data_IF_494895455949
#
_entry.id   IF_494895455949
#
_cell.length_a   1.000
_cell.length_b   1.000
_cell.length_c   1.000
_cell.angle_alpha   90.00
_cell.angle_beta   90.00
_cell.angle_gamma   90.00
#
_symmetry.space_group_name_H-M   'P 1'
#
loop_
_entity.id
_entity.type
_entity.pdbx_description
1 polymer ?
#
# COMPACT_ATOMS: atom_id res chain seq x y z
N UNK A 1 -16.87 28.02 -10.26
CA UNK A 1 -17.14 26.69 -9.50
C UNK A 1 -17.18 25.38 -9.27
N UNK A 2 -15.68 25.02 -8.50
CA UNK A 2 -15.33 24.13 -9.28
C UNK A 2 -15.85 23.11 -7.94
N UNK A 3 -16.46 21.75 -7.94
CA UNK A 3 -17.36 20.83 -7.80
C UNK A 3 -16.34 20.14 -6.42
N UNK A 4 -16.76 20.56 -5.19
CA UNK A 4 -15.97 19.32 -4.29
C UNK A 4 -16.67 18.23 -4.54
N UNK A 5 -15.89 16.65 -5.12
CA UNK A 5 -16.16 15.60 -5.13
C UNK A 5 -16.08 15.29 -3.64
N UNK A 6 -17.83 15.09 -2.97
CA UNK A 6 -17.45 14.21 -1.83
C UNK A 6 -16.87 12.87 -2.00
N UNK A 7 -16.01 12.70 -1.28
CA UNK A 7 -15.37 11.27 -1.12
C UNK A 7 -16.44 10.23 -0.74
N UNK A 8 -16.93 9.84 -1.11
CA UNK A 8 -18.49 8.88 -0.97
C UNK A 8 -17.49 7.64 -0.22
N UNK A 9 -17.36 7.90 1.16
CA UNK A 9 -16.71 6.72 1.80
C UNK A 9 -17.02 5.12 1.26
N UNK A 10 -16.65 4.68 0.13
CA UNK A 10 -16.99 3.31 -0.16
C UNK A 10 -16.97 2.46 0.77
N UNK A 11 -17.87 2.31 1.20
CA UNK A 11 -18.29 0.83 2.44
C UNK A 11 -17.64 -0.20 2.72
N UNK A 12 -16.68 -0.34 3.10
CA UNK A 12 -15.47 -1.25 3.12
C UNK A 12 -16.50 -2.71 3.62
N UNK A 13 -16.87 -3.55 2.62
CA UNK A 13 -17.46 -4.89 3.04
C UNK A 13 -16.90 -5.17 4.21
N UNK A 14 -17.80 -5.38 5.17
CA UNK A 14 -17.68 -5.74 6.53
C UNK A 14 -17.07 -6.95 7.19
N UNK A 15 -16.39 -6.88 7.73
CA UNK A 15 -15.14 -7.76 8.49
C UNK A 15 -15.95 -8.76 9.59
N UNK A 16 -16.65 -10.10 9.27
CA UNK A 16 -16.99 -11.04 10.48
C UNK A 16 -15.64 -11.53 11.57
N UNK A 17 -15.99 -11.70 12.62
CA UNK A 17 -14.99 -12.08 13.63
C UNK A 17 -15.67 -13.40 14.14
N UNK A 18 -14.67 -14.04 14.99
CA UNK A 18 -15.10 -15.65 15.43
C UNK A 18 -16.16 -14.91 16.63
N UNK A 19 -16.90 -15.39 16.97
CA UNK A 19 -18.09 -15.24 18.00
C UNK A 19 -17.33 -15.38 19.71
N UNK A 20 -16.08 -15.57 19.88
CA UNK A 20 -15.26 -15.40 21.23
C UNK A 20 -13.98 -14.56 21.02
N UNK A 21 -13.50 -13.63 21.76
CA UNK A 21 -12.51 -12.77 21.57
C UNK A 21 -11.27 -14.05 22.00
N UNK A 22 -10.23 -13.95 21.37
CA UNK A 22 -9.58 -15.07 21.30
C UNK A 22 -9.09 -15.49 22.93
N UNK A 23 -8.79 -16.61 23.31
CA UNK A 23 -8.47 -17.35 24.73
C UNK A 23 -9.14 -16.61 25.83
N UNK A 24 -10.34 -16.17 25.75
CA UNK A 24 -11.28 -15.68 26.48
C UNK A 24 -12.63 -16.45 26.42
N UNK A 25 -13.84 -15.46 27.51
CA UNK A 25 -14.88 -16.07 27.65
C UNK A 25 -15.73 -15.17 27.14
N UNK A 26 -14.71 -14.09 26.35
CA UNK A 26 -15.91 -12.81 26.12
C UNK A 26 -16.13 -12.94 25.04
N UNK A 27 -17.89 -12.77 25.15
CA UNK A 27 -18.30 -13.01 23.73
C UNK A 27 -19.05 -11.75 22.66
N UNK A 28 -18.56 -11.71 21.82
CA UNK A 28 -18.88 -10.14 21.07
C UNK A 28 -20.26 -10.57 20.69
N UNK A 29 -20.99 -9.14 20.37
CA UNK A 29 -22.66 -9.25 20.22
C UNK A 29 -22.31 -9.34 18.48
N UNK A 30 -23.63 -10.35 18.29
CA UNK A 30 -23.95 -10.95 16.99
C UNK A 30 -24.31 -9.50 15.78
N UNK A 31 -23.29 -9.36 14.44
CA UNK A 31 -23.91 -8.71 13.82
C UNK A 31 -23.63 -8.88 12.49
N UNK A 32 -25.39 -8.32 11.73
CA UNK A 32 -25.16 -8.14 10.23
C UNK A 32 -24.28 -7.73 9.56
N UNK A 33 -24.10 -8.88 8.65
CA UNK A 33 -23.87 -7.37 7.22
C UNK A 33 -23.97 -6.14 7.03
N UNK A 34 -24.83 -6.08 7.69
CA UNK A 34 -25.99 -4.42 7.22
C UNK A 34 -25.55 -3.30 8.49
N UNK A 35 -25.11 -4.03 9.90
CA UNK A 35 -25.19 -3.06 11.08
C UNK A 35 -23.50 -3.36 11.36
N UNK A 36 -22.60 -3.47 10.73
CA UNK A 36 -21.15 -3.56 10.83
C UNK A 36 -21.09 -1.95 10.72
N UNK A 37 -21.09 -1.31 8.95
CA UNK A 37 -20.64 -0.10 8.96
C UNK A 37 -21.12 0.66 9.89
N UNK A 38 -20.02 2.11 10.32
CA UNK A 38 -20.66 2.79 11.65
C UNK A 38 -21.78 3.67 11.30
N UNK A 39 -22.11 3.94 9.23
CA UNK A 39 -23.19 4.96 9.29
C UNK A 39 -24.29 3.86 9.25
N UNK A 40 -24.60 2.98 10.17
CA UNK A 40 -25.52 2.22 9.96
C UNK A 40 -25.96 2.61 11.49
N UNK A 41 -27.14 3.23 11.21
CA UNK A 41 -27.96 3.68 12.96
C UNK A 41 -28.23 2.65 13.90
N UNK A 42 -27.56 2.28 14.87
CA UNK A 42 -27.98 0.96 15.60
C UNK A 42 -27.92 1.69 16.98
N UNK A 43 -28.39 2.66 17.56
CA UNK A 43 -28.60 2.93 19.12
C UNK A 43 -28.62 1.76 19.96
N UNK A 44 -29.09 0.73 19.77
CA UNK A 44 -29.77 -0.42 20.78
C UNK A 44 -28.25 -1.47 21.05
N UNK A 45 -26.97 -0.53 20.25
CA UNK A 45 -25.74 -1.58 20.09
C UNK A 45 -24.57 -1.33 21.49
N UNK A 46 -25.15 -2.09 22.21
CA UNK A 46 -24.02 -1.89 23.58
C UNK A 46 -23.22 -3.37 23.75
N UNK A 47 -22.34 -3.60 22.59
CA UNK A 47 -21.11 -4.25 22.94
C UNK A 47 -20.62 -4.59 24.65
N UNK A 48 -20.20 -5.83 24.82
CA UNK A 48 -19.14 -6.15 26.03
C UNK A 48 -18.05 -5.33 25.56
N UNK A 49 -17.95 -5.07 27.03
CA UNK A 49 -16.32 -4.49 27.06
C UNK A 49 -15.35 -5.20 27.79
N UNK A 50 -13.71 -5.48 26.54
CA UNK A 50 -13.01 -6.66 27.21
C UNK A 50 -11.88 -5.69 26.94
N UNK A 51 -10.54 -5.56 28.20
CA UNK A 51 -9.58 -4.88 28.17
C UNK A 51 -8.96 -5.76 28.40
N UNK A 52 -7.78 -6.51 28.30
CA UNK A 52 -6.72 -7.45 28.86
C UNK A 52 -5.46 -6.63 29.94
N UNK A 53 -5.21 -7.67 30.85
CA UNK A 53 -4.36 -6.54 31.43
C UNK A 53 -2.47 -6.34 30.60
N UNK A 54 -2.01 -5.17 30.94
CA UNK A 54 -1.33 -5.28 30.02
C UNK A 54 0.49 -5.97 30.41
N UNK A 55 0.89 -6.38 29.44
CA UNK A 55 2.01 -7.22 29.87
C UNK A 55 3.16 -6.47 30.29
N UNK A 56 3.93 -7.66 31.43
CA UNK A 56 4.91 -6.86 32.28
C UNK A 56 6.12 -6.21 31.38
N UNK A 57 6.41 -6.32 30.30
CA UNK A 57 7.12 -5.98 29.59
C UNK A 57 7.33 -4.92 28.32
N UNK A 58 5.36 -4.34 28.56
CA UNK A 58 5.00 -3.58 27.49
C UNK A 58 4.57 -2.51 28.04
N UNK A 59 4.46 -1.42 26.84
CA UNK A 59 3.45 -0.20 27.24
C UNK A 59 2.00 -0.32 26.99
N UNK A 60 1.03 0.18 27.91
CA UNK A 60 -0.28 0.08 27.14
C UNK A 60 -0.80 0.88 27.39
N UNK A 61 -2.05 1.93 26.40
CA UNK A 61 -2.79 2.86 26.70
C UNK A 61 -3.29 2.70 28.03
N UNK A 62 -3.56 3.29 29.21
CA UNK A 62 -4.35 3.25 29.64
C UNK A 62 -6.11 3.51 29.29
N UNK A 63 -6.64 2.88 29.93
CA UNK A 63 -8.14 3.06 30.13
C UNK A 63 -8.79 4.87 30.88
N UNK A 64 -8.91 5.44 29.90
CA UNK A 64 -9.46 6.75 30.41
C UNK A 64 -10.46 7.50 29.69
N UNK A 65 -11.40 7.76 30.39
CA UNK A 65 -12.97 7.95 29.78
C UNK A 65 -12.32 9.69 29.57
N UNK A 66 -13.20 10.31 28.18
CA UNK A 66 -13.58 11.92 28.13
C UNK A 66 -11.69 12.29 27.83
N UNK A 67 -10.90 11.39 27.54
CA UNK A 67 -9.51 12.47 27.76
C UNK A 67 -9.09 11.56 26.17
N UNK A 68 -9.09 12.26 25.25
CA UNK A 68 -8.96 12.08 23.82
C UNK A 68 -7.20 11.98 23.52
N UNK A 69 -6.97 11.20 23.45
CA UNK A 69 -5.19 11.26 22.86
C UNK A 69 -5.40 12.08 21.54
N UNK A 70 -3.71 12.13 20.93
CA UNK A 70 -4.08 13.25 19.87
C UNK A 70 -4.14 11.80 18.09
N UNK A 71 -5.72 11.75 18.37
CA UNK A 71 -6.06 10.93 17.16
C UNK A 71 -5.70 11.34 15.73
N UNK A 72 -5.38 10.00 14.85
CA UNK A 72 -5.03 10.97 13.63
C UNK A 72 -3.88 11.29 13.31
N UNK A 73 -3.03 11.62 14.10
CA UNK A 73 -1.83 12.14 13.90
C UNK A 73 -0.34 10.93 14.87
N UNK A 74 0.85 11.77 14.92
CA UNK A 74 1.61 11.49 15.86
C UNK A 74 1.69 12.32 16.86
N UNK A 75 1.24 11.33 18.27
CA UNK A 75 1.18 11.63 19.58
C UNK A 75 2.28 11.25 20.47
N UNK A 76 3.28 12.46 20.86
CA UNK A 76 4.69 12.18 20.96
C UNK A 76 5.12 10.83 20.54
N UNK A 77 5.55 10.18 20.88
CA UNK A 77 6.61 8.83 20.25
C UNK A 77 5.26 8.41 19.59
N UNK A 78 4.16 7.81 19.77
CA UNK A 78 3.02 6.74 18.99
C UNK A 78 2.46 7.41 17.89
N UNK A 79 2.95 6.65 16.79
CA UNK A 79 2.06 6.70 15.76
C UNK A 79 0.44 6.44 15.79
N UNK A 80 -0.45 7.86 16.05
CA UNK A 80 -1.90 7.11 16.23
C UNK A 80 -2.69 7.47 14.23
N UNK A 81 -1.95 7.28 13.33
CA UNK A 81 -2.30 7.31 12.49
C UNK A 81 -2.61 5.96 11.62
N UNK A 82 -3.72 5.86 10.92
CA UNK A 82 -4.58 4.21 10.09
C UNK A 82 -3.92 4.32 8.71
N UNK A 83 -3.23 3.78 8.17
CA UNK A 83 -2.77 3.23 7.11
C UNK A 83 -4.24 3.73 6.09
N UNK A 84 -5.17 3.29 6.88
CA UNK A 84 -6.59 3.31 5.66
C UNK A 84 -7.33 4.88 5.68
N UNK A 85 -6.30 6.21 6.40
CA UNK A 85 -6.84 7.40 6.22
C UNK A 85 -7.70 7.81 7.55
N UNK A 86 -8.08 8.71 7.94
CA UNK A 86 -8.63 9.43 9.07
C UNK A 86 -9.88 8.47 9.67
N UNK A 87 -9.86 7.91 10.54
CA UNK A 87 -11.05 7.13 11.60
C UNK A 87 -11.35 8.40 12.67
N UNK A 88 -12.91 7.39 12.61
CA UNK A 88 -13.65 8.40 14.08
C UNK A 88 -13.58 7.94 15.33
N UNK A 89 -14.17 9.21 15.86
CA UNK A 89 -13.45 8.91 16.97
C UNK A 89 -14.95 9.52 17.70
N UNK A 90 -15.09 8.67 18.73
CA UNK A 90 -16.82 8.52 19.59
C UNK A 90 -16.54 10.16 20.59
N UNK A 91 -17.77 10.07 20.83
CA UNK A 91 -18.47 11.03 21.69
C UNK A 91 -17.46 10.63 23.15
N UNK A 92 -17.50 10.04 23.83
CA UNK A 92 -16.26 9.51 24.86
C UNK A 92 -14.83 9.34 24.64
N UNK A 93 -14.25 10.00 23.05
CA UNK A 93 -13.11 9.59 23.01
C UNK A 93 -12.41 8.29 22.93
N UNK A 94 -13.19 7.66 22.63
CA UNK A 94 -12.75 5.94 22.00
C UNK A 94 -12.69 5.99 20.30
N UNK A 95 -11.49 5.79 19.68
CA UNK A 95 -11.68 5.69 18.39
C UNK A 95 -12.80 4.53 17.75
N UNK A 96 -13.00 4.67 16.86
CA UNK A 96 -13.84 3.74 15.94
C UNK A 96 -12.86 2.72 14.97
N UNK A 97 -13.16 1.30 14.54
CA UNK A 97 -12.61 0.92 13.61
C UNK A 97 -12.76 1.16 12.42
N UNK A 98 -11.86 1.13 11.69
CA UNK A 98 -12.27 2.48 10.63
C UNK A 98 -13.32 0.90 9.49
N UNK A 99 -12.89 -0.59 9.85
CA UNK A 99 -13.72 -1.55 9.06
C UNK A 99 -15.05 -1.93 9.93
N UNK A 100 -15.38 -1.12 10.48
CA UNK A 100 -17.01 -1.22 10.81
C UNK A 100 -16.84 -1.71 12.40
N UNK A 101 -18.08 -1.92 12.84
CA UNK A 101 -18.36 -2.48 14.54
C UNK A 101 -17.99 -4.26 14.35
N UNK A 102 -17.38 -4.01 15.11
CA UNK A 102 -16.55 -6.08 15.74
C UNK A 102 -17.12 -6.55 16.36
N UNK A 103 -18.13 -6.03 17.34
CA UNK A 103 -19.06 -6.47 18.40
C UNK A 103 -18.81 -7.02 19.61
N UNK A 104 -17.57 -5.93 19.82
CA UNK A 104 -16.19 -5.43 21.25
C UNK A 104 -15.94 -4.48 21.48
N UNK A 105 -16.43 -4.00 22.59
CA UNK A 105 -15.70 -2.25 23.09
C UNK A 105 -14.24 -2.81 23.61
N UNK A 106 -13.19 -1.72 23.68
CA UNK A 106 -12.06 -1.93 24.55
C UNK A 106 -11.10 -1.84 23.51
N UNK A 107 -9.75 -2.06 23.98
CA UNK A 107 -8.57 -2.46 23.27
C UNK A 107 -8.49 -3.84 22.97
N UNK A 108 -8.80 -5.12 23.84
CA UNK A 108 -8.91 -6.08 24.07
C UNK A 108 -7.40 -6.50 24.50
N UNK A 109 -6.59 -6.93 24.20
CA UNK A 109 -5.52 -7.22 24.06
C UNK A 109 -4.30 -6.79 23.36
N UNK A 110 -5.10 -5.34 22.40
CA UNK A 110 -4.39 -4.53 21.64
C UNK A 110 -3.38 -3.47 22.66
N UNK A 111 -2.45 -3.07 22.72
CA UNK A 111 -1.67 -2.35 23.38
C UNK A 111 -2.27 -0.42 23.22
N UNK A 112 -2.66 -0.31 21.84
CA UNK A 112 -2.69 1.01 21.83
C UNK A 112 -4.51 1.14 21.59
N UNK A 113 -4.69 2.67 22.08
CA UNK A 113 -6.10 2.88 21.18
C UNK A 113 -5.97 3.07 20.19
N UNK A 114 -7.40 2.88 18.56
CA UNK A 114 -7.39 2.76 17.78
C UNK A 114 -5.58 2.19 16.88
N UNK A 115 -4.72 2.50 15.74
CA UNK A 115 -4.19 1.55 14.72
C UNK A 115 -3.10 1.15 16.03
N UNK A 116 -2.56 -0.68 15.65
CA UNK A 116 -1.65 -0.99 16.21
C UNK A 116 -0.68 -1.45 15.40
N UNK A 117 0.97 -0.68 15.29
CA UNK A 117 1.37 -1.25 14.18
C UNK A 117 2.05 -2.34 14.41
N UNK A 118 2.12 -3.19 13.12
CA UNK A 118 2.99 -4.99 13.36
C UNK A 118 3.87 -4.78 12.10
N UNK A 119 5.05 -4.59 12.21
CA UNK A 119 5.93 -5.07 10.94
C UNK A 119 6.80 -6.25 11.00
N UNK A 120 6.61 -6.60 9.85
CA UNK A 120 6.81 -8.05 9.88
C UNK A 120 8.01 -7.95 8.59
N UNK A 121 8.60 -9.04 8.29
CA UNK A 121 10.11 -9.40 7.67
C UNK A 121 9.88 -10.64 7.03
N UNK A 122 9.78 -10.76 5.71
CA UNK A 122 10.32 -11.74 5.24
C UNK A 122 11.59 -12.27 4.83
N UNK A 123 12.49 -12.55 5.48
CA UNK A 123 14.06 -12.71 4.99
C UNK A 123 13.97 -14.01 3.94
N UNK A 124 15.03 -13.95 3.06
CA UNK A 124 14.93 -15.08 2.41
C UNK A 124 16.35 -15.67 2.06
N UNK A 125 17.15 -16.77 1.69
CA UNK A 125 18.41 -16.87 1.63
C UNK A 125 18.80 -18.00 0.11
N UNK A 126 19.28 -18.15 -0.42
CA UNK A 126 19.66 -18.84 -1.43
C UNK A 126 19.20 -18.94 -2.62
N UNK A 127 19.75 -19.03 -3.64
CA UNK A 127 18.80 -18.89 -5.09
C UNK A 127 18.29 -20.10 -5.68
N UNK A 128 18.77 -21.49 -5.54
CA UNK A 128 17.76 -22.82 -6.05
C UNK A 128 17.40 -23.69 -4.40
N UNK A 129 17.83 -23.71 -3.68
CA UNK A 129 17.23 -24.06 -2.17
C UNK A 129 16.74 -23.03 -2.04
N UNK A 130 15.70 -22.50 -1.51
CA UNK A 130 15.34 -20.98 -0.74
C UNK A 130 14.67 -21.72 0.63
N UNK A 131 15.57 -20.84 1.25
CA UNK A 131 15.55 -20.70 3.28
C UNK A 131 14.77 -19.29 3.57
N UNK A 132 13.72 -19.48 4.40
CA UNK A 132 13.39 -18.41 4.68
C UNK A 132 13.54 -18.46 6.28
N UNK A 133 13.79 -17.01 7.08
CA UNK A 133 13.78 -16.93 8.69
C UNK A 133 12.37 -16.92 9.01
N UNK A 134 11.71 -17.66 10.40
CA UNK A 134 10.68 -17.84 10.56
C UNK A 134 10.72 -18.01 12.27
N UNK A 135 9.91 -17.86 12.70
CA UNK A 135 9.58 -18.08 14.23
C UNK A 135 9.70 -19.58 14.21
N UNK A 136 10.29 -20.60 15.40
CA UNK A 136 10.35 -21.65 15.49
C UNK A 136 9.08 -22.13 16.35
N UNK A 137 7.68 -22.44 15.24
CA UNK A 137 7.18 -22.85 15.87
C UNK A 137 6.45 -24.62 16.49
N UNK A 138 5.96 -25.03 17.02
CA UNK A 138 5.38 -26.00 16.96
C UNK A 138 4.61 -26.97 15.47
N UNK A 139 4.01 -26.03 15.77
CA UNK A 139 2.79 -25.96 14.29
C UNK A 139 3.64 -25.77 13.14
N UNK A 140 4.30 -26.82 12.54
CA UNK A 140 4.94 -26.91 11.42
C UNK A 140 3.93 -26.08 9.78
N UNK A 141 2.36 -26.34 10.30
CA UNK A 141 1.75 -25.33 8.99
C UNK A 141 1.69 -24.22 9.47
N UNK A 142 1.87 -23.71 10.08
CA UNK A 142 1.76 -21.83 10.15
C UNK A 142 3.27 -21.48 10.23
N UNK A 143 3.59 -20.73 9.27
CA UNK A 143 4.79 -19.96 9.40
C UNK A 143 4.61 -18.45 9.99
N UNK A 144 5.42 -18.26 10.29
CA UNK A 144 4.93 -16.82 11.41
C UNK A 144 6.26 -16.19 11.04
N UNK A 145 6.28 -15.12 10.33
CA UNK A 145 7.47 -14.28 10.01
C UNK A 145 7.91 -13.62 10.92
N UNK A 146 9.56 -13.26 11.19
CA UNK A 146 9.66 -12.17 12.42
C UNK A 146 9.42 -11.26 12.25
N UNK A 147 8.53 -10.20 13.43
CA UNK A 147 7.77 -9.21 13.29
C UNK A 147 7.55 -9.36 14.99
N UNK A 148 6.67 -8.02 15.06
CA UNK A 148 6.76 -7.14 16.00
C UNK A 148 5.94 -5.55 16.23
N UNK A 149 5.49 -5.74 16.98
CA UNK A 149 4.31 -4.53 17.70
C UNK A 149 5.29 -3.00 17.65
N UNK A 150 5.05 -2.19 17.10
CA UNK A 150 5.97 -0.69 17.02
C UNK A 150 5.14 0.41 17.29
N UNK A 151 5.36 1.60 18.07
CA UNK A 151 5.11 2.43 18.25
C UNK A 151 4.77 3.42 17.55
N UNK A 152 5.75 3.40 16.18
CA UNK A 152 5.78 4.54 15.26
C UNK A 152 6.32 3.48 13.83
N UNK A 153 5.68 3.48 12.87
CA UNK A 153 5.53 2.52 11.93
C UNK A 153 6.40 3.23 10.70
N UNK A 154 6.64 4.65 10.90
CA UNK A 154 7.30 5.70 9.90
C UNK A 154 8.49 5.56 10.30
N UNK A 155 9.55 5.76 8.68
CA UNK A 155 10.84 5.11 8.26
C UNK A 155 11.40 3.95 9.27
N UNK A 156 10.50 3.42 9.39
CA UNK A 156 11.50 2.09 10.68
C UNK A 156 12.24 1.24 9.58
N UNK A 157 13.14 1.01 10.28
CA UNK A 157 14.28 0.05 9.83
C UNK A 157 13.92 -1.65 10.33
N UNK A 158 14.27 -2.12 11.37
CA UNK A 158 14.01 -2.75 11.46
C UNK A 158 12.85 -2.71 13.00
N UNK A 159 12.11 -3.65 13.12
CA UNK A 159 11.93 -3.86 14.79
C UNK A 159 12.88 -4.09 15.70
N UNK A 160 12.76 -3.04 16.82
CA UNK A 160 13.68 -3.47 17.48
C UNK A 160 14.12 -4.65 18.22
N UNK A 161 13.13 -5.67 18.43
CA UNK A 161 13.44 -6.75 18.54
C UNK A 161 14.28 -7.76 17.72
N UNK A 162 13.99 -7.32 16.36
CA UNK A 162 14.15 -8.06 15.24
C UNK A 162 16.19 -7.44 14.66
N UNK A 163 16.09 -6.09 15.02
CA UNK A 163 17.15 -5.23 14.55
C UNK A 163 18.38 -6.13 15.81
N UNK A 164 18.27 -5.73 17.21
CA UNK A 164 18.83 -6.22 18.11
C UNK A 164 19.52 -7.85 18.13
N UNK A 165 18.78 -8.26 17.87
CA UNK A 165 18.75 -9.81 17.48
C UNK A 165 20.07 -10.16 15.99
N UNK A 166 19.91 -8.73 15.25
CA UNK A 166 20.73 -9.01 14.12
C UNK A 166 22.00 -8.74 14.19
N UNK A 167 21.89 -7.33 14.86
CA UNK A 167 23.20 -6.48 15.61
C UNK A 167 24.15 -7.41 16.58
N UNK A 168 23.29 -7.89 17.33
CA UNK A 168 24.24 -8.91 18.28
C UNK A 168 24.57 -10.23 18.01
N UNK A 169 24.01 -10.68 16.68
CA UNK A 169 24.47 -12.05 16.62
C UNK A 169 25.69 -11.94 14.94
N UNK A 170 25.69 -10.75 14.22
CA UNK A 170 26.93 -10.35 13.58
C UNK A 170 27.60 -9.63 14.17
N UNK A 171 27.59 -9.14 15.27
CA UNK A 171 28.70 -8.56 16.02
C UNK A 171 29.58 -9.51 16.78
N UNK A 172 29.44 -10.65 16.88
CA UNK A 172 30.48 -11.72 17.04
C UNK A 172 31.25 -12.06 16.34
N UNK A 173 31.11 -12.24 14.96
CA UNK A 173 31.57 -12.49 13.87
C UNK A 173 32.32 -11.54 12.99
N UNK A 174 32.02 -10.23 13.05
CA UNK A 174 32.27 -9.37 12.31
C UNK A 174 32.37 -7.59 12.98
N UNK A 175 33.21 -7.09 12.52
CA UNK A 175 33.64 -5.47 13.20
C UNK A 175 32.03 -4.61 12.55
N UNK A 176 31.78 -3.85 13.73
CA UNK A 176 30.86 -2.72 13.73
C UNK A 176 30.58 -2.37 12.16
N UNK A 177 31.19 -1.63 11.63
CA UNK A 177 31.12 -0.94 10.48
C UNK A 177 30.97 -2.21 9.05
N UNK A 178 31.33 -2.84 9.21
CA UNK A 178 30.99 -4.42 8.71
C UNK A 178 29.40 -4.51 8.72
N UNK A 179 28.87 -5.21 10.18
CA UNK A 179 27.42 -5.13 10.77
C UNK A 179 26.50 -3.98 9.86
N UNK A 180 27.40 -2.93 9.96
CA UNK A 180 26.10 -1.53 9.54
C UNK A 180 26.15 -1.86 8.16
N UNK A 181 27.42 -2.03 7.70
CA UNK A 181 26.64 -2.03 5.89
C UNK A 181 25.80 -3.47 5.76
N UNK A 182 25.90 -4.28 6.13
CA UNK A 182 25.12 -5.47 5.80
C UNK A 182 23.41 -5.08 6.32
N UNK A 183 23.62 -4.53 7.25
CA UNK A 183 21.93 -3.83 7.74
C UNK A 183 21.75 -3.00 6.57
N UNK A 184 22.52 -1.94 5.90
CA UNK A 184 22.37 -0.63 5.17
C UNK A 184 22.04 -1.65 3.43
N UNK A 185 22.55 -2.27 3.62
CA UNK A 185 22.24 -3.29 2.06
C UNK A 185 21.01 -3.88 2.42
N UNK A 186 20.81 -4.76 3.45
CA UNK A 186 19.79 -5.41 3.69
C UNK A 186 18.49 -4.76 3.15
N UNK A 187 18.17 -3.83 3.82
CA UNK A 187 17.37 -2.62 4.05
C UNK A 187 17.19 -1.49 2.58
N UNK A 188 18.11 -1.47 1.62
CA UNK A 188 18.14 -0.96 0.11
C UNK A 188 17.18 -1.90 -0.41
N UNK A 189 17.57 -3.22 -0.42
CA UNK A 189 16.96 -3.88 -1.25
C UNK A 189 15.46 -4.36 -0.85
N UNK A 190 15.31 -4.24 0.19
CA UNK A 190 13.79 -4.54 0.56
C UNK A 190 12.68 -4.15 -0.17
N UNK A 191 11.46 -4.93 -0.22
CA UNK A 191 10.42 -4.20 -0.34
C UNK A 191 9.37 -4.65 -0.17
N UNK A 192 8.60 -3.88 0.21
CA UNK A 192 7.07 -3.33 0.70
C UNK A 192 6.18 -4.90 -0.13
N UNK A 193 5.83 -5.70 0.15
CA UNK A 193 4.98 -6.48 0.03
C UNK A 193 3.38 -6.42 0.51
N UNK A 194 2.92 -5.75 1.54
CA UNK A 194 2.20 -5.22 1.81
C UNK A 194 1.88 -4.46 2.95
N UNK A 195 1.33 -3.57 2.81
CA UNK A 195 0.51 -2.56 3.61
C UNK A 195 -0.89 -2.03 4.06
N UNK A 196 -1.06 -1.83 5.12
CA UNK A 196 -2.98 -1.92 5.28
C UNK A 196 -3.43 -2.73 6.89
N UNK A 197 -4.34 -2.88 6.80
CA UNK A 197 -5.34 -3.16 7.80
C UNK A 197 -5.39 -4.69 7.96
N UNK A 198 -5.10 -5.04 8.88
CA UNK A 198 -4.72 -7.08 9.33
C UNK A 198 -5.58 -7.36 9.79
N UNK A 199 -6.66 -8.55 9.19
CA UNK A 199 -7.51 -8.87 9.51
C UNK A 199 -7.29 -9.98 11.15
N UNK A 200 -7.15 -9.54 12.15
CA UNK A 200 -6.79 -10.16 13.39
C UNK A 200 -8.22 -10.67 14.25
N UNK A 201 -8.32 -11.22 15.17
CA UNK A 201 -9.54 -11.85 15.61
C UNK A 201 -9.50 -11.19 16.76
N UNK A 202 -8.01 -9.99 17.05
CA UNK A 202 -7.84 -9.31 18.71
C UNK A 202 -8.49 -7.84 17.96
N UNK A 203 -9.27 -7.47 16.53
CA UNK A 203 -9.67 -6.30 16.59
C UNK A 203 -10.62 -5.97 17.33
N UNK A 204 -11.31 -5.14 17.67
CA UNK A 204 -12.06 -4.47 18.33
C UNK A 204 -12.70 -3.62 17.53
N UNK A 205 -14.07 -2.65 18.46
CA UNK A 205 -14.71 -1.53 17.65
C UNK A 205 -13.67 -0.34 17.74
N UNK A 206 -12.66 -0.60 19.09
CA UNK A 206 -11.87 0.67 19.67
C UNK A 206 -10.06 0.56 19.45
N UNK A 207 -9.94 -0.90 19.09
CA UNK A 207 -8.58 -1.26 18.44
C UNK A 207 -8.60 -2.10 17.81
N UNK A 208 -7.17 -1.94 16.15
CA UNK A 208 -7.15 -2.94 15.28
C UNK A 208 -6.07 -2.72 15.17
N UNK A 209 -5.47 -3.97 14.46
CA UNK A 209 -4.03 -4.33 13.73
C UNK A 209 -4.08 -4.03 12.43
N UNK A 210 -2.86 -2.80 12.12
CA UNK A 210 -2.51 -3.03 10.62
C UNK A 210 -0.95 -3.28 10.72
N UNK A 211 -0.36 -3.88 9.87
CA UNK A 211 0.60 -4.42 9.11
C UNK A 211 1.26 -3.61 8.04
N UNK A 212 2.62 -4.08 8.03
CA UNK A 212 3.51 -3.52 7.14
C UNK A 212 4.20 -4.87 7.16
N UNK A 213 4.75 -5.09 5.71
CA UNK A 213 5.13 -6.61 5.32
C UNK A 213 6.70 -6.55 4.26
N UNK A 214 7.47 -6.26 4.33
CA UNK A 214 9.15 -6.14 4.00
C UNK A 214 9.34 -7.58 4.09
N UNK A 215 10.12 -7.43 2.67
CA UNK A 215 10.67 -8.85 2.15
C UNK A 215 11.94 -8.26 1.98
N UNK A 216 13.08 -9.05 1.82
CA UNK A 216 14.27 -9.00 2.04
C UNK A 216 14.77 -10.43 1.53
N UNK A 217 15.38 -10.17 0.19
CA UNK A 217 15.98 -11.49 -0.69
C UNK A 217 17.55 -11.53 -0.38
N UNK A 218 18.03 -12.42 0.06
CA UNK A 218 19.75 -12.48 0.16
C UNK A 218 19.80 -13.59 -0.49
N UNK A 219 20.21 -13.64 -1.76
CA UNK A 219 20.47 -14.99 -2.59
C UNK A 219 21.73 -15.38 -2.51
N UNK A 220 22.63 -14.81 -2.48
CA UNK A 220 24.17 -14.78 -2.38
C UNK A 220 24.51 -15.08 -1.09
N UNK A 221 23.88 -15.12 0.09
CA UNK A 221 23.93 -15.37 1.34
C UNK A 221 25.03 -14.42 1.76
N UNK A 222 24.88 -13.38 1.65
CA UNK A 222 26.07 -12.16 2.13
C UNK A 222 25.58 -11.12 2.85
N UNK A 223 24.48 -11.03 3.42
CA UNK A 223 24.00 -10.03 3.98
C UNK A 223 23.44 -10.84 5.27
N UNK A 224 21.97 -10.81 5.51
CA UNK A 224 20.92 -11.40 6.64
C UNK A 224 21.21 -12.90 6.47
N UNK A 225 21.31 -13.48 5.58
CA UNK A 225 21.90 -15.03 5.20
C UNK A 225 23.01 -15.44 6.43
N UNK A 226 23.84 -14.66 6.96
CA UNK A 226 24.74 -15.10 7.41
C UNK A 226 24.17 -15.12 8.84
N UNK A 227 23.08 -15.05 9.22
CA UNK A 227 22.29 -15.01 10.48
C UNK A 227 22.32 -16.30 11.10
N UNK A 228 23.17 -16.54 12.42
CA UNK A 228 23.19 -18.13 12.90
C UNK A 228 22.32 -18.31 13.95
N UNK A 229 21.12 -18.70 13.72
CA UNK A 229 19.59 -19.37 14.30
C UNK A 229 20.45 -20.34 15.37
N UNK A 230 21.37 -20.45 15.58
CA UNK A 230 21.55 -21.55 16.91
C UNK A 230 22.32 -20.48 18.20
N UNK A 231 22.37 -19.32 17.72
CA UNK A 231 23.33 -18.49 18.46
C UNK A 231 22.18 -18.44 19.80
N UNK A 232 23.03 -18.07 21.18
CA UNK A 232 22.42 -17.50 22.41
C UNK A 232 21.21 -16.39 22.39
N UNK A 233 21.28 -15.32 21.85
CA UNK A 233 20.84 -14.56 21.74
C UNK A 233 19.49 -14.78 20.98
N UNK A 234 18.93 -15.93 20.39
CA UNK A 234 18.00 -15.63 19.92
C UNK A 234 17.01 -16.19 20.94
N UNK A 235 16.32 -14.96 21.12
CA UNK A 235 15.29 -14.39 21.93
C UNK A 235 13.72 -14.76 21.29
N UNK A 236 14.32 -14.47 20.02
CA UNK A 236 12.81 -14.56 19.05
C UNK A 236 12.71 -15.60 18.64
N UNK A 237 13.12 -16.65 18.82
CA UNK A 237 13.41 -18.41 18.61
C UNK A 237 12.74 -18.76 17.05
N UNK A 238 14.05 -17.83 16.12
CA UNK A 238 13.90 -17.60 15.05
C UNK A 238 14.83 -18.81 14.39
N UNK A 239 14.73 -19.42 12.99
CA UNK A 239 15.06 -20.51 12.66
C UNK A 239 15.23 -20.32 11.00
N UNK A 240 16.13 -21.23 10.21
CA UNK A 240 15.64 -21.10 8.48
C UNK A 240 15.10 -21.84 8.41
N UNK A 241 14.00 -22.59 7.42
CA UNK A 241 13.75 -23.32 6.92
C UNK A 241 13.40 -23.33 5.39
N UNK A 242 13.60 -24.39 4.62
CA UNK A 242 13.17 -24.40 3.35
C UNK A 242 11.52 -24.68 3.18
N UNK A 243 11.48 -23.54 2.39
CA UNK A 243 9.90 -23.28 2.00
C UNK A 243 9.57 -22.98 0.88
N UNK A 244 8.54 -23.60 -0.07
CA UNK A 244 8.11 -22.90 -1.29
C UNK A 244 7.70 -21.48 -1.44
N UNK A 245 8.16 -20.70 -2.52
CA UNK A 245 8.01 -19.02 -2.39
C UNK A 245 6.55 -19.22 -2.63
N UNK A 246 5.63 -20.21 -3.40
CA UNK A 246 4.37 -20.41 -3.59
C UNK A 246 4.34 -20.27 -2.44
N UNK A 247 4.61 -20.58 -1.17
CA UNK A 247 3.67 -20.76 0.14
C UNK A 247 3.60 -19.70 1.01
N UNK A 248 4.78 -18.81 1.15
CA UNK A 248 4.94 -17.28 1.29
C UNK A 248 3.98 -16.61 0.29
N UNK A 249 4.14 -16.74 -0.69
CA UNK A 249 3.51 -15.60 -1.80
C UNK A 249 1.64 -15.98 -1.52
N UNK A 250 0.96 -17.49 -1.21
CA UNK A 250 -0.02 -18.05 -0.85
C UNK A 250 -0.64 -17.00 0.64
N UNK A 251 0.62 -16.73 1.66
CA UNK A 251 0.43 -16.62 3.02
C UNK A 251 -0.18 -15.39 2.84
N UNK A 252 0.73 -14.20 2.18
CA UNK A 252 0.73 -12.86 2.00
C UNK A 252 -0.68 -12.88 1.45
N UNK A 253 -1.35 -13.28 -0.28
CA UNK A 253 -2.17 -12.88 -0.78
C UNK A 253 -3.56 -13.19 0.24
N UNK A 254 -3.76 -14.30 1.21
CA UNK A 254 -4.65 -14.69 2.13
C UNK A 254 -4.95 -13.01 3.37
N UNK A 255 -3.58 -12.91 3.35
CA UNK A 255 -3.59 -11.32 4.05
C UNK A 255 -4.31 -10.35 3.43
N UNK A 256 -3.96 -10.40 2.23
CA UNK A 256 -4.48 -9.38 1.46
C UNK A 256 -6.18 -9.55 1.20
N UNK A 257 -6.48 -10.59 0.79
CA UNK A 257 -8.25 -10.91 0.51
C UNK A 257 -8.78 -11.05 1.72
N UNK A 258 -8.23 -11.02 3.31
CA UNK A 258 -8.82 -10.84 4.17
C UNK A 258 -9.16 -9.43 4.63
N UNK A 259 -8.03 -8.34 4.06
CA UNK A 259 -7.97 -7.57 4.56
C UNK A 259 -9.50 -6.89 3.94
N UNK A 260 -10.06 -7.29 3.05
CA UNK A 260 -11.13 -7.08 1.97
C UNK A 260 -11.04 -5.27 1.59
N UNK A 261 -10.35 -5.45 0.75
CA UNK A 261 -9.72 -4.19 0.19
C UNK A 261 -11.05 -3.80 -0.60
N UNK A 262 -11.04 -2.14 -0.89
CA UNK A 262 -11.88 -1.55 -1.76
C UNK A 262 -11.44 -1.67 -2.70
N UNK A 263 -12.05 -1.10 -3.84
CA UNK A 263 -11.87 -1.33 -5.52
C UNK A 263 -10.38 -0.48 -5.69
N UNK A 264 -10.50 1.02 -5.29
CA UNK A 264 -9.28 1.45 -5.46
C UNK A 264 -7.74 0.84 -4.42
N UNK A 265 -8.06 0.38 -3.72
CA UNK A 265 -6.80 -0.11 -2.88
C UNK A 265 -6.60 -1.80 -3.27
N UNK A 266 -7.70 -2.18 -3.77
CA UNK A 266 -7.02 -3.50 -4.87
C UNK A 266 -6.26 -3.06 -5.86
N UNK A 267 -6.56 -2.22 -6.75
CA UNK A 267 -6.37 -1.11 -7.74
C UNK A 267 -4.78 -1.01 -7.57
N UNK A 268 -4.65 -0.27 -6.36
CA UNK A 268 -3.30 0.53 -6.09
C UNK A 268 -2.39 -0.97 -5.68
N UNK A 269 -3.14 -2.10 -5.44
CA UNK A 269 -1.79 -3.06 -4.85
C UNK A 269 -1.54 -3.89 -6.10
N UNK A 270 -2.69 -3.82 -7.18
CA UNK A 270 -2.38 -4.71 -8.85
C UNK A 270 -0.90 -3.37 -8.76
N UNK A 271 -1.67 -2.65 -9.43
CA UNK A 271 -0.52 -1.69 -9.94
C UNK A 271 0.84 -1.57 -9.41
N UNK A 272 1.04 -1.78 -8.02
CA UNK A 272 2.12 -1.86 -7.31
C UNK A 272 2.54 -3.22 -7.42
N UNK A 273 2.07 -3.68 -7.56
CA UNK A 273 2.93 -5.58 -7.88
C UNK A 273 3.00 -5.36 -9.44
N UNK A 274 2.59 -4.78 -10.77
CA UNK A 274 2.86 -4.73 -11.79
C UNK A 274 4.18 -4.04 -12.26
N UNK A 275 4.20 -2.56 -10.92
CA UNK A 275 4.73 -1.34 -11.12
C UNK A 275 6.36 -2.06 -10.74
N UNK A 276 6.46 -3.18 -9.64
CA UNK A 276 7.50 -3.92 -8.97
C UNK A 276 8.43 -4.48 -10.31
N UNK A 277 6.97 -5.61 -11.08
CA UNK A 277 7.45 -6.87 -11.94
C UNK A 277 8.23 -5.68 -13.23
N UNK A 278 7.41 -4.62 -13.43
CA UNK A 278 8.43 -3.81 -14.31
C UNK A 278 9.53 -3.09 -14.06
N UNK A 279 10.04 -3.71 -12.64
CA UNK A 279 11.16 -3.17 -12.56
C UNK A 279 12.14 -3.82 -12.20
N UNK A 280 12.28 -5.07 -11.97
CA UNK A 280 12.88 -6.41 -11.95
C UNK A 280 12.80 -7.33 -13.04
N UNK A 281 12.99 -7.30 -14.22
CA UNK A 281 12.86 -7.88 -15.23
C UNK A 281 12.80 -6.86 -16.70
N UNK A 282 13.78 -7.09 -17.67
CA UNK A 282 13.41 -6.39 -19.02
C UNK A 282 13.36 -7.22 -20.19
N UNK A 283 12.19 -7.84 -20.21
CA UNK A 283 11.37 -8.32 -21.77
C UNK A 283 9.95 -8.72 -21.99
N UNK A 284 9.19 -8.42 -22.57
CA UNK A 284 7.99 -8.99 -23.41
C UNK A 284 6.57 -9.98 -22.49
N UNK A 285 7.27 -10.74 -21.62
CA UNK A 285 5.78 -10.78 -20.91
C UNK A 285 4.99 -10.08 -20.36
N UNK A 286 4.84 -9.38 -20.00
CA UNK A 286 4.46 -8.56 -19.39
C UNK A 286 3.12 -7.80 -20.35
N UNK A 287 3.03 -7.66 -21.61
CA UNK A 287 2.03 -7.74 -22.28
C UNK A 287 0.50 -8.72 -22.11
N UNK A 288 1.17 -9.86 -22.32
CA UNK A 288 0.10 -10.91 -21.88
C UNK A 288 -0.84 -10.87 -20.75
N UNK A 289 -0.23 -10.36 -19.53
CA UNK A 289 -0.04 -10.58 -18.08
C UNK A 289 -0.92 -9.32 -17.56
N UNK A 290 -0.59 -8.38 -18.43
CA UNK A 290 -1.53 -6.55 -18.49
C UNK A 290 -2.98 -6.78 -19.16
N UNK A 291 -2.39 -7.84 -20.45
CA UNK A 291 -3.85 -7.82 -21.69
C UNK A 291 -5.12 -8.85 -20.76
N UNK A 292 -4.60 -9.45 -19.95
CA UNK A 292 -5.51 -10.93 -19.02
C UNK A 292 -6.44 -9.95 -18.09
N UNK A 293 -5.43 -9.17 -17.39
CA UNK A 293 -5.90 -8.36 -16.43
C UNK A 293 -6.88 -7.48 -17.29
N UNK A 294 -6.76 -6.58 -18.31
CA UNK A 294 -7.96 -5.94 -18.76
C UNK A 294 -8.54 -6.51 -19.33
N UNK A 295 -8.71 -7.81 -19.83
CA UNK A 295 -9.29 -8.90 -20.82
C UNK A 295 -10.69 -9.41 -19.21
N UNK A 296 -10.22 -9.78 -18.41
CA UNK A 296 -10.68 -10.03 -17.46
C UNK A 296 -11.58 -8.76 -16.99
N UNK A 297 -10.99 -7.71 -16.83
CA UNK A 297 -12.14 -6.42 -16.45
C UNK A 297 -13.33 -5.71 -17.39
N UNK A 298 -14.15 -6.68 -18.06
CA UNK A 298 -14.95 -6.56 -19.09
C UNK A 298 -15.93 -5.39 -18.37
N UNK A 299 -15.52 -3.97 -18.89
CA UNK A 299 -16.60 -2.75 -18.91
C UNK A 299 -15.84 -1.69 -18.32
N UNK A 300 -15.12 -1.44 -19.57
CA UNK A 300 -14.50 0.25 -19.46
C UNK A 300 -13.48 0.85 -20.62
N UNK A 301 -14.17 0.51 -21.37
CA UNK A 301 -13.10 0.69 -23.02
C UNK A 301 -12.35 2.28 -23.14
N UNK A 302 -13.24 2.94 -22.01
CA UNK A 302 -12.70 4.36 -22.19
C UNK A 302 -11.65 4.84 -21.13
N UNK A 303 -11.36 3.77 -20.01
CA UNK A 303 -10.13 4.52 -18.88
C UNK A 303 -8.81 3.92 -19.77
N UNK A 304 -9.10 2.56 -20.54
CA UNK A 304 -7.80 2.19 -21.78
C UNK A 304 -7.30 3.59 -21.94
N UNK A 305 -7.78 4.06 -22.96
CA UNK A 305 -7.46 4.99 -23.93
C UNK A 305 -6.67 6.15 -23.10
N UNK A 306 -7.38 6.32 -22.07
CA UNK A 306 -6.46 7.46 -21.07
C UNK A 306 -5.39 7.43 -20.73
N UNK A 307 -5.06 5.96 -20.04
CA UNK A 307 -4.06 5.74 -19.72
C UNK A 307 -2.14 5.41 -20.12
N UNK A 308 -3.08 4.72 -21.45
CA UNK A 308 -2.08 4.31 -22.52
C UNK A 308 -1.84 5.44 -22.68
N UNK A 309 -2.60 6.70 -23.27
CA UNK A 309 -1.92 7.88 -23.58
C UNK A 309 -1.05 8.96 -22.71
N UNK A 310 -1.59 8.44 -21.33
CA UNK A 310 -0.43 9.44 -20.13
C UNK A 310 0.74 8.27 -20.37
N UNK A 311 1.09 7.30 -20.25
CA UNK A 311 1.72 6.38 -20.05
C UNK A 311 2.77 6.79 -21.48
N UNK A 312 2.59 6.77 -22.62
CA UNK A 312 2.91 7.57 -23.98
C UNK A 312 3.75 8.79 -24.02
N UNK A 313 3.48 9.72 -23.08
CA UNK A 313 2.79 11.10 -23.02
C UNK A 313 4.72 11.15 -22.14
N UNK A 314 4.73 10.25 -21.15
CA UNK A 314 5.43 10.10 -19.83
C UNK A 314 6.97 9.67 -20.96
N UNK A 315 6.91 8.70 -22.08
CA UNK A 315 7.61 8.39 -22.59
C UNK A 315 8.54 9.63 -23.87
N UNK A 316 7.24 10.43 -24.62
CA UNK A 316 7.86 11.13 -25.09
C UNK A 316 8.38 12.54 -24.83
N UNK A 317 7.74 12.64 -23.52
CA UNK A 317 8.31 13.85 -22.34
C UNK A 317 9.87 13.82 -21.92
N UNK A 318 10.53 12.35 -21.56
CA UNK A 318 11.58 11.71 -21.28
C UNK A 318 12.31 12.06 -22.48
N UNK A 319 11.81 11.93 -23.46
CA UNK A 319 12.87 11.69 -24.95
C UNK A 319 13.12 13.38 -25.29
N UNK A 320 12.08 14.06 -25.48
CA UNK A 320 12.19 15.30 -25.69
C UNK A 320 13.52 16.04 -24.99
N UNK A 321 13.34 15.92 -23.40
CA UNK A 321 13.76 16.37 -22.57
C UNK A 321 15.70 15.88 -22.93
N UNK A 322 15.70 14.39 -23.31
CA UNK A 322 17.09 13.83 -23.55
C UNK A 322 17.49 14.76 -25.16
N UNK A 323 16.67 14.58 -26.03
CA UNK A 323 17.24 15.47 -27.05
C UNK A 323 17.50 16.99 -27.22
N UNK A 324 17.20 17.58 -25.98
CA UNK A 324 16.89 18.79 -25.69
C UNK A 324 18.77 19.09 -24.93
N UNK A 325 19.22 18.20 -24.46
CA UNK A 325 20.28 18.07 -23.61
C UNK A 325 21.30 18.01 -24.48
N UNK A 326 21.60 17.03 -25.33
CA UNK A 326 22.51 16.90 -26.57
C UNK A 326 23.02 18.04 -27.39
N UNK A 327 22.00 18.89 -27.59
CA UNK A 327 21.93 19.93 -29.22
C UNK A 327 22.37 21.26 -28.84
N UNK A 328 22.84 21.36 -27.66
CA UNK A 328 23.38 23.19 -27.28
C UNK A 328 24.99 22.79 -26.30
N UNK A 329 25.98 23.04 -27.68
CA UNK A 329 26.89 23.24 -27.45
C UNK A 329 27.54 23.90 -28.61
N UNK A 330 27.64 25.50 -28.85
CA UNK A 330 28.71 26.26 -29.65
C UNK A 330 27.27 26.88 -30.61
N UNK A 331 26.95 27.96 -30.38
CA UNK A 331 27.48 29.12 -31.38
C UNK A 331 27.44 29.98 -30.41
N UNK A 332 27.89 31.20 -30.22
CA UNK A 332 28.26 32.50 -30.22
C UNK A 332 27.42 33.96 -31.27
N UNK A 333 26.54 34.88 -30.99
CA UNK A 333 26.55 36.21 -31.12
C UNK A 333 25.59 36.99 -32.08
N UNK A 334 24.93 37.95 -31.34
CA UNK A 334 24.47 38.89 -31.66
C UNK A 334 22.89 39.22 -32.44
N UNK A 335 22.56 40.70 -31.60
CA UNK A 335 21.54 41.12 -32.25
C UNK A 335 20.25 41.39 -32.71
N UNK A 336 19.42 41.91 -31.73
CA UNK A 336 18.66 43.24 -31.78
C UNK A 336 17.62 43.53 -32.04
N UNK A 337 16.23 44.19 -31.66
CA UNK A 337 15.36 44.83 -31.61
C UNK A 337 14.12 44.21 -31.41
N UNK A 338 13.06 44.54 -31.05
CA UNK A 338 11.66 45.27 -31.03
C UNK A 338 10.40 45.11 -32.24
N UNK A 339 9.34 45.35 -32.22
CA UNK A 339 8.18 45.71 -31.11
C UNK A 339 6.93 45.64 -31.76
N UNK A 340 5.82 45.30 -30.72
CA UNK A 340 4.31 45.48 -31.55
C UNK A 340 3.79 45.03 -33.04
N UNK A 341 2.43 44.53 -32.41
CA UNK A 341 1.12 45.31 -32.94
C UNK A 341 0.21 44.13 -32.85
N UNK A 342 -1.08 44.59 -32.38
CA UNK A 342 -2.22 44.34 -32.33
C UNK A 342 -2.98 43.32 -33.70
N UNK A 343 -4.01 42.37 -33.52
CA UNK A 343 -5.62 41.98 -33.82
C UNK A 343 -5.55 41.49 -35.88
N UNK A 344 -6.41 40.32 -35.33
CA UNK A 344 -7.81 39.87 -36.16
C UNK A 344 -7.22 39.45 -37.37
N UNK A 345 -7.59 38.62 -37.91
CA UNK A 345 -8.77 37.83 -38.60
C UNK A 345 -9.10 36.69 -39.24
N UNK A 346 -10.47 35.80 -38.92
CA UNK A 346 -11.04 35.37 -39.60
C UNK A 346 -10.44 34.78 -41.06
N UNK A 347 -10.08 33.56 -41.32
CA UNK A 347 -10.78 32.91 -42.97
C UNK A 347 -10.85 33.63 -43.89
N UNK A 348 -9.80 33.58 -44.50
CA UNK A 348 -10.07 32.72 -46.16
C UNK A 348 -8.79 32.79 -46.72
N UNK A 349 -8.13 31.52 -47.20
CA UNK A 349 -7.36 31.63 -48.32
C UNK A 349 -7.72 30.43 -49.29
N UNK A 350 -8.76 31.09 -50.16
CA UNK A 350 -8.80 30.14 -51.54
C UNK A 350 -8.99 30.86 -52.96
N UNK A 351 -8.73 31.70 -53.17
CA UNK A 351 -8.69 32.10 -54.65
C UNK A 351 -7.57 31.65 -55.69
N UNK A 352 -8.12 30.85 -56.70
CA UNK A 352 -7.53 30.88 -57.61
C UNK A 352 -8.41 29.53 -58.52
N UNK A 353 -8.97 30.15 -59.89
CA UNK A 353 -9.06 31.66 -60.60
C UNK A 353 -9.88 31.76 -61.74
N UNK A 354 -10.78 32.49 -62.04
CA UNK A 354 -11.06 33.06 -63.60
C UNK A 354 -12.08 32.54 -64.30
N UNK A 355 -13.00 32.77 -65.75
CA UNK A 355 -13.35 33.98 -66.15
C UNK A 355 -14.31 33.74 -66.95
N UNK A 356 -15.43 35.11 -66.81
CA UNK A 356 -15.93 35.98 -68.02
C UNK A 356 -17.09 35.04 -68.03
N UNK A 357 -18.53 35.92 -67.85
CA UNK A 357 -19.80 36.34 -68.86
C UNK A 357 -20.01 35.98 -70.36
N UNK A 358 -21.32 35.65 -70.19
CA UNK A 358 -22.52 36.07 -71.14
C UNK A 358 -22.54 35.45 -72.88
N UNK A 359 -23.97 34.72 -73.01
CA UNK A 359 -25.11 34.96 -73.08
C UNK A 359 -25.92 33.86 -73.53
N UNK A 360 -27.13 33.50 -73.33
CA UNK A 360 -28.48 33.30 -74.13
C UNK A 360 -29.47 32.01 -73.19
N UNK A 361 -30.73 32.36 -73.35
CA UNK A 361 -31.44 32.05 -72.76
C UNK A 361 -32.36 30.35 -72.69
N UNK A 362 -32.69 30.29 -72.18
CA UNK A 362 -34.04 29.03 -71.98
C UNK A 362 -33.93 27.67 -72.91
N UNK A 363 -33.55 26.59 -71.84
CA UNK A 363 -34.73 25.71 -71.61
C UNK A 363 -34.65 24.32 -71.20
N UNK A 364 -35.12 23.71 -70.40
CA UNK A 364 -35.33 22.12 -69.38
C UNK A 364 -34.14 21.79 -69.03
N UNK A 365 -34.33 21.83 -67.67
CA UNK A 365 -34.72 20.32 -66.85
C UNK A 365 -33.75 18.97 -67.30
N UNK A 366 -33.47 18.77 -66.13
CA UNK A 366 -33.06 17.37 -65.75
C UNK A 366 -32.16 17.32 -64.45
N UNK A 367 -32.53 16.27 -63.18
CA UNK A 367 -32.34 16.71 -61.87
C UNK A 367 -31.27 15.03 -61.85
N UNK A 368 -30.18 15.81 -61.74
CA UNK A 368 -29.04 14.34 -61.12
C UNK A 368 -28.25 14.48 -60.07
N UNK A 369 -28.60 14.05 -59.04
CA UNK A 369 -27.86 13.65 -57.95
C UNK A 369 -27.07 14.19 -57.17
#
# INVERSE_FOLDING_TARGET
>A
LLIVWEVHLISAKAMVYKKYYPNTKAKRWSLSKKEIPWSYHHPKYLPKKYNAPCPPDKVCDPEIYNVCYRYNSIDGSINRQSILGKYGVDKFCFPQNPKGRSGLRGRGELFRWGPNHYVQYVISRGVNVREYLVVNSHDKKNIIFPGEFVDNSRNITFPPMLLNFIESNLSEKYPENVVQEIIKNALKNRILRYHGYYADDRNTDNAWMETLIYDINDSDDSNLGLLDTEHLTNSLNLTWKIIDKSVIDSKIEVIVKRARLTFGQKVASIIRSALKALRDENKAGIMFAFGDAVNNFVGLSAIVITLVDMLSFSSAVVKFKLSHFINNKDIHSSMHFSSHCLWDLEQQKKISHRKTTWQMTDKEGSCGI
#
